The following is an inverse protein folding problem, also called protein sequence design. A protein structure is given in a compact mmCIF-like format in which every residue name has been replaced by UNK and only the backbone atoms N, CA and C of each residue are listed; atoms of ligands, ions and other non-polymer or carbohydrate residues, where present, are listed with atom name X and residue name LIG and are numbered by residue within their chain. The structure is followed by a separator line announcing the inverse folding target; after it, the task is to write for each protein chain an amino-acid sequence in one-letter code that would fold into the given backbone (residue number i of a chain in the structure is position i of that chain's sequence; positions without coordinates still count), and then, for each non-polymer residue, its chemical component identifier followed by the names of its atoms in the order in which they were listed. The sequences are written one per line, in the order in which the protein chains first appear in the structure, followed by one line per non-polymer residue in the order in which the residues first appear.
data_IF_518804475507
#
_entry.id   IF_518804475507
#
_cell.length_a   1.000
_cell.length_b   1.000
_cell.length_c   1.000
_cell.angle_alpha   90.00
_cell.angle_beta   90.00
_cell.angle_gamma   90.00
#
_symmetry.space_group_name_H-M   'P 1'
#
loop_
_entity.id
_entity.type
_entity.pdbx_description
1 polymer ?
#
# COMPACT_ATOMS: atom_id res chain seq x y z
N UNK A 1 -2.60 9.86 11.42
CA UNK A 1 -2.73 9.20 9.55
C UNK A 1 -4.04 8.69 9.48
N UNK A 2 -5.07 8.64 8.81
CA UNK A 2 -6.37 7.86 8.26
C UNK A 2 -6.62 7.19 6.82
N UNK A 3 -7.22 6.78 6.22
CA UNK A 3 -7.58 6.26 5.62
C UNK A 3 -8.95 7.00 4.33
N UNK A 4 -8.61 7.82 3.21
CA UNK A 4 -9.61 8.18 2.64
C UNK A 4 -10.07 7.73 1.52
N UNK A 5 -10.88 7.56 1.23
CA UNK A 5 -11.39 7.22 -0.15
C UNK A 5 -11.61 8.13 -1.21
N UNK A 6 -10.87 7.90 -2.05
CA UNK A 6 -11.00 8.74 -3.33
C UNK A 6 -11.90 8.38 -3.99
N UNK A 7 -12.38 9.56 -4.70
CA UNK A 7 -13.37 9.39 -5.02
C UNK A 7 -13.62 10.37 -6.70
N UNK A 8 -13.78 9.52 -7.82
CA UNK A 8 -14.36 9.66 -9.16
C UNK A 8 -14.95 10.83 -9.45
N UNK A 9 -16.16 11.23 -8.76
CA UNK A 9 -17.07 12.44 -8.49
C UNK A 9 -16.81 13.65 -8.91
N UNK A 10 -17.88 14.39 -10.15
CA UNK A 10 -17.08 15.80 -10.36
C UNK A 10 -16.93 16.92 -8.90
N UNK A 11 -16.27 17.53 -9.22
CA UNK A 11 -16.16 18.34 -7.81
C UNK A 11 -14.95 17.87 -6.62
N UNK A 12 -15.29 16.38 -6.63
CA UNK A 12 -14.31 16.16 -5.68
C UNK A 12 -12.39 16.51 -5.68
N UNK A 13 -12.22 16.77 -4.34
CA UNK A 13 -10.92 17.36 -3.94
C UNK A 13 -10.24 16.66 -3.26
N UNK A 14 -8.69 16.37 -3.71
CA UNK A 14 -8.01 15.48 -2.55
C UNK A 14 -7.92 16.30 -1.00
N UNK A 15 -8.15 16.08 0.24
CA UNK A 15 -7.86 16.85 1.36
C UNK A 15 -6.36 17.51 1.52
N UNK A 16 -6.33 18.52 2.22
CA UNK A 16 -4.84 18.71 2.10
C UNK A 16 -4.14 17.84 3.12
N UNK A 17 -2.70 17.81 3.15
CA UNK A 17 -1.95 16.75 4.09
C UNK A 17 -2.51 15.20 3.41
N UNK A 18 -2.50 14.94 2.68
CA UNK A 18 -3.08 13.89 2.10
C UNK A 18 -2.85 13.27 0.60
N UNK A 19 -2.00 11.91 0.27
CA UNK A 19 -0.78 11.26 -0.23
C UNK A 19 -1.60 9.98 -1.00
N UNK A 20 -2.33 10.31 -2.01
CA UNK A 20 -2.49 9.23 -2.81
C UNK A 20 -1.25 7.87 -2.87
N UNK A 21 -2.17 6.98 -2.66
CA UNK A 21 -1.38 5.44 -2.17
C UNK A 21 -1.57 4.34 -3.56
N UNK A 22 -2.49 5.07 -4.22
CA UNK A 22 -2.87 4.09 -5.17
C UNK A 22 -1.97 3.31 -6.42
N UNK A 23 -2.71 2.58 -7.25
CA UNK A 23 -2.11 2.69 -8.70
C UNK A 23 -2.61 3.53 -9.35
N UNK A 24 -1.39 4.25 -10.29
CA UNK A 24 -0.06 3.83 -10.87
C UNK A 24 1.31 4.37 -9.23
N UNK A 25 0.86 4.56 -8.35
CA UNK A 25 1.89 5.47 -7.95
C UNK A 25 2.81 3.79 -7.07
N UNK A 26 3.69 4.36 -7.05
CA UNK A 26 5.13 3.21 -6.06
C UNK A 26 4.22 2.52 -4.72
N UNK A 27 3.20 3.28 -4.70
CA UNK A 27 2.93 2.40 -3.13
C UNK A 27 1.77 1.82 -3.37
N UNK A 28 0.95 1.54 -4.93
CA UNK A 28 0.08 0.55 -4.96
C UNK A 28 0.34 -0.90 -4.99
N UNK A 29 -0.74 -1.38 -4.70
CA UNK A 29 -0.66 -2.99 -4.08
C UNK A 29 0.08 -3.75 -5.36
N UNK A 30 0.82 -4.34 -5.97
CA UNK A 30 0.84 -5.34 -7.30
C UNK A 30 0.25 -6.41 -7.11
N UNK A 31 -0.35 -7.12 -5.71
CA UNK A 31 -1.04 -7.94 -5.51
C UNK A 31 -2.72 -8.19 -5.90
N UNK A 32 -3.27 -9.12 -6.79
CA UNK A 32 -4.78 -8.66 -7.18
C UNK A 32 -5.85 -9.08 -6.42
N UNK A 33 -6.43 -7.87 -6.16
CA UNK A 33 -8.21 -8.80 -4.93
C UNK A 33 -8.88 -9.79 -6.18
N UNK A 34 -8.63 -9.62 -7.30
CA UNK A 34 -9.55 -10.19 -7.87
C UNK A 34 -8.51 -11.67 -7.81
N UNK A 35 -7.58 -12.22 -7.73
CA UNK A 35 -6.70 -13.17 -7.41
C UNK A 35 -7.12 -13.70 -6.11
N UNK A 36 -6.67 -13.09 -5.07
CA UNK A 36 -6.49 -13.49 -3.87
C UNK A 36 -7.41 -13.32 -2.56
N UNK A 37 -8.38 -12.15 -3.65
CA UNK A 37 -9.01 -11.62 -2.22
C UNK A 37 -8.38 -10.75 -1.56
N UNK A 38 -9.16 -9.27 -0.92
CA UNK A 38 -9.10 -8.56 -0.47
C UNK A 38 -8.22 -8.32 0.91
N UNK A 39 -8.45 -9.44 1.46
CA UNK A 39 -7.81 -9.54 3.10
C UNK A 39 -6.46 -10.21 2.27
N UNK A 40 -6.19 -11.27 1.71
CA UNK A 40 -4.97 -11.81 1.26
C UNK A 40 -3.80 -11.16 0.34
N UNK A 41 -4.35 -9.81 -0.04
CA UNK A 41 -3.60 -9.09 -1.14
C UNK A 41 -2.91 -8.46 0.03
N UNK A 42 -3.65 -7.46 0.81
CA UNK A 42 -3.10 -6.69 1.91
C UNK A 42 -2.52 -7.46 2.65
N UNK A 43 -3.07 -8.96 3.20
CA UNK A 43 -1.24 -9.21 3.73
C UNK A 43 -0.10 -9.62 3.18
N UNK A 44 -0.15 -9.67 2.00
CA UNK A 44 0.62 -10.14 1.17
C UNK A 44 1.46 -8.91 1.47
N UNK A 45 1.23 -7.88 0.66
CA UNK A 45 1.20 -6.35 0.56
C UNK A 45 2.41 -6.16 1.79
N UNK A 46 1.54 -6.50 3.13
CA UNK A 46 2.43 -5.73 4.77
C UNK A 46 3.75 -6.82 4.87
N UNK A 47 3.53 -7.58 4.62
CA UNK A 47 4.39 -8.92 4.87
C UNK A 47 5.50 -8.66 3.87
N UNK A 48 5.48 -8.27 2.54
CA UNK A 48 6.53 -7.91 1.32
C UNK A 48 7.44 -6.72 1.84
N UNK A 49 6.53 -5.34 2.79
CA UNK A 49 7.67 -4.55 2.71
C UNK A 49 8.35 -4.42 4.30
N UNK A 50 7.59 -5.90 5.43
CA UNK A 50 8.26 -6.14 6.40
C UNK A 50 9.46 -7.41 5.83
N UNK A 51 9.28 -8.02 5.50
CA UNK A 51 10.56 -9.10 4.99
C UNK A 51 10.12 -9.46 3.48
N UNK A 52 10.88 -8.97 2.66
CA UNK A 52 11.00 -8.76 1.56
C UNK A 52 11.30 -10.09 0.49
N UNK A 53 11.72 -11.11 1.39
CA UNK A 53 12.46 -12.63 1.03
C UNK A 53 11.43 -13.54 0.69
N UNK A 54 9.59 -13.25 0.95
CA UNK A 54 9.18 -13.91 1.02
C UNK A 54 7.77 -14.11 0.04
N UNK A 55 7.94 -12.77 -0.91
CA UNK A 55 6.90 -12.95 -1.56
C UNK A 55 6.55 -12.71 -3.12
N UNK A 56 7.21 -13.96 -3.72
CA UNK A 56 7.70 -13.48 -5.08
C UNK A 56 6.96 -15.26 -5.69
N UNK A 57 6.36 -16.39 -4.83
CA UNK A 57 6.98 -17.72 -5.71
C UNK A 57 5.76 -17.72 -6.31
N UNK A 58 4.68 -16.64 -7.09
CA UNK A 58 3.48 -16.91 -7.66
C UNK A 58 3.81 -15.60 -9.40
N UNK A 59 5.27 -15.13 -9.04
CA UNK A 59 5.59 -14.74 -9.92
C UNK A 59 6.86 -15.10 -10.90
N UNK A 60 6.72 -14.60 -12.09
CA UNK A 60 7.71 -15.16 -12.67
C UNK A 60 9.18 -14.45 -12.52
N UNK A 61 10.38 -14.78 -13.20
CA UNK A 61 11.28 -13.81 -12.20
C UNK A 61 11.49 -12.71 -12.60
N UNK A 62 11.31 -12.14 -13.93
CA UNK A 62 11.44 -10.94 -14.34
C UNK A 62 10.37 -9.89 -13.39
N UNK A 63 9.11 -10.44 -13.14
CA UNK A 63 7.95 -9.72 -12.44
C UNK A 63 8.28 -9.63 -10.62
N UNK A 64 8.92 -10.89 -10.78
CA UNK A 64 9.92 -10.78 -8.80
C UNK A 64 10.67 -10.07 -8.66
N UNK A 65 11.81 -9.74 -9.85
CA UNK A 65 12.70 -8.89 -9.62
C UNK A 65 12.18 -7.39 -9.28
N UNK A 66 11.15 -6.84 -10.37
CA UNK A 66 10.65 -5.90 -10.35
C UNK A 66 9.65 -5.32 -8.84
N UNK A 67 9.03 -6.29 -8.56
CA UNK A 67 8.60 -6.26 -7.47
C UNK A 67 9.44 -5.68 -5.93
N UNK A 68 10.36 -6.57 -6.07
CA UNK A 68 11.29 -6.74 -4.93
C UNK A 68 12.10 -5.21 -4.94
N UNK A 69 12.54 -4.93 -6.13
CA UNK A 69 12.94 -3.61 -5.81
C UNK A 69 11.68 -2.22 -5.60
N UNK A 70 11.04 -2.48 -5.64
CA UNK A 70 9.34 -1.79 -5.51
C UNK A 70 9.33 -2.06 -4.33
N UNK A 71 9.11 -2.83 -3.49
CA UNK A 71 8.88 -3.12 -1.80
C UNK A 71 10.33 -3.00 -0.60
N UNK A 72 11.89 -3.08 -1.75
CA UNK A 72 12.27 -2.37 -0.90
C UNK A 72 12.43 -0.77 -1.07
N UNK A 73 12.56 -0.27 -1.62
CA UNK A 73 12.04 0.89 -1.90
C UNK A 73 10.84 1.66 -1.51
N UNK A 74 9.87 1.12 -0.93
CA UNK A 74 8.64 1.29 0.64
C UNK A 74 9.58 1.41 1.41
N UNK A 75 9.90 0.26 1.37
CA UNK A 75 10.33 0.07 3.15
C UNK A 75 11.16 1.29 3.40
N UNK A 76 12.18 1.49 2.76
CA UNK A 76 13.36 3.17 2.86
C UNK A 76 12.94 3.64 3.23
N UNK A 77 11.84 4.02 2.38
CA UNK A 77 10.73 5.15 2.16
C UNK A 77 9.47 5.96 2.61
N UNK A 78 9.34 4.87 3.69
CA UNK A 78 8.17 4.52 4.88
C UNK A 78 7.51 5.96 5.16
N UNK A 79 9.03 6.42 5.92
CA UNK A 79 8.80 7.40 6.89
C UNK A 79 8.43 8.95 6.04
N UNK A 80 8.43 8.90 4.95
CA UNK A 80 8.15 9.79 3.98
C UNK A 80 6.30 10.22 3.71
N UNK A 81 5.75 8.94 4.28
CA UNK A 81 4.35 8.88 4.63
C UNK A 81 3.76 9.34 5.73
N UNK A 82 4.98 9.54 7.24
CA UNK A 82 4.67 9.90 8.23
C UNK A 82 3.54 11.02 8.16
N UNK A 83 2.58 11.24 9.04
CA UNK A 83 1.88 12.44 9.27
C UNK A 83 0.83 12.64 8.42
N UNK A 84 0.92 11.83 7.40
CA UNK A 84 -0.08 12.09 6.30
C UNK A 84 -1.08 11.45 6.41
N UNK A 85 -2.46 11.33 5.61
CA UNK A 85 -3.70 10.84 5.56
C UNK A 85 -3.12 10.04 4.09
N UNK A 86 -3.88 9.06 3.78
CA UNK A 86 -3.56 8.42 2.68
C UNK A 86 -5.12 7.71 2.03
N UNK A 87 -4.76 8.29 0.66
CA UNK A 87 -5.97 8.13 -0.38
C UNK A 87 -5.80 6.70 -0.86
N UNK A 88 -6.89 6.15 -1.47
CA UNK A 88 -6.64 5.05 -1.70
C UNK A 88 -8.57 4.47 -2.38
N UNK A 89 -8.85 4.32 -3.54
CA UNK A 89 -10.47 3.82 -4.50
C UNK A 89 -10.86 2.96 -3.62
N UNK A 90 -10.64 2.24 -3.19
CA UNK A 90 -10.89 1.14 -2.12
C UNK A 90 -12.22 1.40 -1.15
N UNK A 91 -13.42 1.13 -0.99
CA UNK A 91 -14.31 1.80 -0.32
C UNK A 91 -13.37 1.44 1.22
N UNK A 92 -14.36 2.27 2.02
CA UNK A 92 -13.55 2.22 3.55
C UNK A 92 -14.20 1.14 4.01
N UNK A 93 -14.95 0.49 3.94
CA UNK A 93 -15.22 -0.92 4.55
C UNK A 93 -14.88 -2.25 4.43
N UNK A 94 -13.89 -1.76 3.66
CA UNK A 94 -12.58 -3.02 2.85
C UNK A 94 -11.69 -2.73 3.10
N UNK A 95 -10.87 -4.32 3.19
CA UNK A 95 -9.34 -3.85 3.67
C UNK A 95 -8.88 -3.23 2.52
N UNK A 96 -7.53 -2.29 2.74
CA UNK A 96 -7.11 -2.02 1.64
C UNK A 96 -5.21 -1.73 2.03
N UNK A 97 -4.68 -1.99 1.04
CA UNK A 97 -3.42 -1.55 1.53
C UNK A 97 -2.90 -0.47 2.21
N UNK A 98 -3.69 0.91 2.06
CA UNK A 98 -3.42 2.03 2.81
C UNK A 98 -3.41 1.40 4.63
N UNK A 99 -4.09 0.83 4.70
CA UNK A 99 -4.27 0.33 5.84
C UNK A 99 -3.05 -0.38 6.41
N UNK A 100 -2.56 -1.13 5.80
CA UNK A 100 -1.21 -1.64 5.93
C UNK A 100 -0.12 -0.60 6.31
N UNK A 101 0.11 0.25 5.39
CA UNK A 101 0.84 1.57 5.69
C UNK A 101 0.74 2.27 6.59
N UNK A 102 -0.30 2.34 7.07
CA UNK A 102 -0.87 3.38 8.35
C UNK A 102 -0.71 2.16 9.94
N UNK A 103 -0.24 0.87 9.52
CA UNK A 103 0.04 -0.01 10.81
C UNK A 103 1.47 -0.02 11.04
N UNK A 104 2.22 -0.45 9.76
CA UNK A 104 3.75 -0.79 9.43
C UNK A 104 4.14 0.89 10.46
N UNK A 105 3.65 2.42 9.79
CA UNK A 105 4.20 3.49 10.39
C UNK A 105 3.88 3.56 12.30
N UNK A 106 2.47 2.86 12.23
CA UNK A 106 2.58 2.95 13.71
C UNK A 106 3.30 1.83 14.48
N UNK A 107 3.84 0.67 13.93
CA UNK A 107 4.82 -0.33 14.87
C UNK A 107 6.44 0.94 14.45
N UNK A 108 6.46 1.41 13.45
CA UNK A 108 7.81 2.10 13.80
C UNK A 108 8.08 3.52 14.55
N UNK A 109 6.97 3.58 15.25
CA UNK A 109 6.68 4.72 16.05
C UNK A 109 7.16 4.91 17.10
N UNK A 110 7.65 3.22 18.05
CA UNK A 110 7.47 2.92 19.42
C UNK A 110 9.09 2.57 19.49
N UNK A 111 9.70 2.99 18.45
CA UNK A 111 11.76 3.14 18.77
C UNK A 111 11.77 4.22 19.97
#
# INVERSE_FOLDING_TARGET
MKRIQRKRTKGWKMPINTKYVGRPTKWGNPFRVEDLGAEEAVKLYKECILNNAMCYSYMDVREARIQFERFKWMAENLEQLRGLDLACFCSLSSPCHADALIELLKINNKT
#
